data_IF_650712632267
#
_entry.id   IF_650712632267
#
_cell.length_a   1.000
_cell.length_b   1.000
_cell.length_c   1.000
_cell.angle_alpha   90.00
_cell.angle_beta   90.00
_cell.angle_gamma   90.00
#
_symmetry.space_group_name_H-M   'P 1'
#
loop_
_entity.id
_entity.type
_entity.pdbx_description
1 polymer ?
#
# COMPACT_ATOMS: atom_id res chain seq x y z
N UNK A 1 -31.34 -5.79 -39.05
CA UNK A 1 -31.35 -5.32 -38.07
C UNK A 1 -31.27 -6.05 -36.97
N UNK A 2 -30.25 -6.69 -36.18
CA UNK A 2 -30.19 -7.29 -35.34
C UNK A 2 -30.54 -6.62 -34.01
N UNK A 3 -31.63 -6.41 -33.43
CA UNK A 3 -31.91 -6.05 -31.83
C UNK A 3 -33.50 -7.24 -31.69
N UNK A 4 -33.24 -7.12 -30.00
CA UNK A 4 -34.49 -7.74 -29.45
C UNK A 4 -34.05 -9.00 -29.15
N UNK A 5 -34.50 -9.94 -28.21
CA UNK A 5 -34.03 -11.16 -27.46
C UNK A 5 -34.37 -12.07 -28.32
N UNK A 6 -33.20 -13.56 -28.37
CA UNK A 6 -33.86 -14.54 -28.63
C UNK A 6 -33.68 -15.28 -28.20
N UNK A 7 -34.82 -16.24 -28.02
CA UNK A 7 -35.35 -17.40 -27.17
C UNK A 7 -35.66 -18.92 -27.99
N UNK A 8 -34.42 -19.28 -28.50
CA UNK A 8 -34.71 -20.60 -29.98
C UNK A 8 -35.18 -21.67 -28.65
N UNK A 9 -36.34 -22.17 -29.15
CA UNK A 9 -36.51 -23.47 -28.32
C UNK A 9 -35.46 -24.88 -28.75
N UNK A 10 -35.36 -25.54 -27.70
CA UNK A 10 -34.09 -26.56 -27.62
C UNK A 10 -34.69 -27.90 -27.74
N UNK A 11 -34.03 -28.65 -28.52
CA UNK A 11 -34.59 -30.23 -28.35
C UNK A 11 -35.40 -30.91 -27.30
N UNK A 12 -36.95 -31.43 -27.72
CA UNK A 12 -37.90 -32.02 -26.70
C UNK A 12 -38.48 -30.55 -25.23
N UNK A 13 -38.37 -29.46 -25.94
CA UNK A 13 -39.20 -28.05 -25.67
C UNK A 13 -40.49 -28.30 -26.40
N UNK A 14 -41.88 -28.26 -25.91
CA UNK A 14 -42.96 -27.81 -26.57
C UNK A 14 -43.33 -26.41 -26.98
N UNK A 15 -43.54 -26.48 -28.33
CA UNK A 15 -43.94 -24.81 -28.87
C UNK A 15 -45.26 -24.62 -29.18
N UNK A 16 -45.01 -23.47 -29.02
CA UNK A 16 -46.44 -22.58 -29.84
C UNK A 16 -46.23 -22.44 -31.33
N UNK A 17 -47.05 -23.40 -32.60
CA UNK A 17 -47.06 -22.90 -33.50
C UNK A 17 -48.46 -22.08 -34.13
N UNK A 18 -47.87 -20.74 -34.49
CA UNK A 18 -48.88 -20.63 -35.54
C UNK A 18 -48.50 -20.01 -37.10
N UNK A 19 -49.48 -19.54 -37.86
CA UNK A 19 -49.59 -19.62 -38.46
C UNK A 19 -49.52 -18.29 -39.96
N UNK A 20 -48.68 -17.81 -40.71
CA UNK A 20 -48.83 -16.72 -41.65
C UNK A 20 -50.41 -16.39 -41.99
N UNK A 21 -50.68 -15.10 -42.13
CA UNK A 21 -52.37 -15.17 -42.48
C UNK A 21 -52.95 -15.97 -42.00
N UNK A 22 -53.07 -17.01 -41.40
CA UNK A 22 -53.64 -18.31 -40.66
C UNK A 22 -53.81 -19.20 -42.00
N UNK A 23 -52.28 -19.70 -42.90
CA UNK A 23 -52.04 -20.44 -44.17
C UNK A 23 -51.15 -21.89 -43.30
N UNK A 24 -51.59 -22.59 -43.23
CA UNK A 24 -51.47 -23.34 -42.45
C UNK A 24 -49.97 -24.62 -43.25
N UNK A 25 -50.08 -23.84 -44.30
CA UNK A 25 -48.54 -24.32 -45.29
C UNK A 25 -47.29 -23.54 -44.86
N UNK A 26 -47.36 -22.55 -43.75
CA UNK A 26 -46.58 -21.22 -43.25
C UNK A 26 -46.57 -21.07 -41.34
N UNK A 27 -46.39 -22.46 -40.94
CA UNK A 27 -45.64 -22.40 -39.31
C UNK A 27 -45.19 -21.78 -39.32
N UNK A 28 -45.05 -20.79 -37.70
CA UNK A 28 -44.06 -20.58 -37.30
C UNK A 28 -44.23 -20.21 -35.69
N UNK A 29 -42.84 -20.44 -35.12
CA UNK A 29 -43.01 -20.83 -33.64
C UNK A 29 -43.07 -19.70 -32.82
N UNK A 30 -43.82 -19.53 -32.18
CA UNK A 30 -44.70 -18.09 -31.47
C UNK A 30 -43.73 -18.56 -30.06
N UNK A 31 -44.01 -19.07 -29.03
CA UNK A 31 -43.36 -19.29 -27.85
C UNK A 31 -43.18 -20.84 -27.34
N UNK A 32 -42.55 -20.75 -26.03
CA UNK A 32 -42.72 -22.44 -25.63
C UNK A 32 -43.92 -22.24 -24.44
N UNK A 33 -44.40 -23.57 -24.37
CA UNK A 33 -45.08 -23.88 -22.82
C UNK A 33 -44.47 -25.18 -22.30
N UNK A 34 -44.85 -24.46 -20.69
CA UNK A 34 -44.22 -25.90 -19.56
C UNK A 34 -45.50 -26.36 -19.36
N UNK A 35 -45.97 -27.62 -20.17
CA UNK A 35 -46.81 -28.39 -19.72
C UNK A 35 -46.74 -29.79 -19.46
N UNK A 36 -47.34 -30.80 -18.52
CA UNK A 36 -47.24 -32.26 -17.88
C UNK A 36 -45.99 -32.04 -17.25
N UNK A 37 -44.71 -32.99 -17.90
CA UNK A 37 -43.25 -33.29 -16.73
C UNK A 37 -42.90 -32.08 -17.21
N UNK A 38 -43.23 -30.95 -17.39
CA UNK A 38 -42.33 -29.68 -17.38
C UNK A 38 -42.80 -29.17 -16.11
N UNK A 39 -42.12 -28.23 -15.11
CA UNK A 39 -42.34 -27.39 -13.56
C UNK A 39 -42.18 -25.75 -14.95
N UNK A 40 -42.92 -25.14 -14.03
CA UNK A 40 -42.35 -23.36 -14.65
C UNK A 40 -41.12 -23.47 -13.76
N UNK A 41 -40.16 -21.98 -14.54
CA UNK A 41 -38.88 -22.12 -14.39
C UNK A 41 -38.51 -21.89 -12.79
N UNK A 42 -37.72 -23.07 -12.48
CA UNK A 42 -37.30 -22.73 -10.94
C UNK A 42 -36.07 -21.84 -10.28
N UNK A 43 -36.14 -20.51 -9.92
CA UNK A 43 -35.10 -20.07 -9.53
C UNK A 43 -34.47 -20.59 -8.27
N UNK A 44 -33.09 -20.43 -7.86
CA UNK A 44 -32.70 -20.87 -6.75
C UNK A 44 -32.16 -22.01 -7.00
N UNK A 45 -32.41 -23.17 -7.57
CA UNK A 45 -32.71 -24.61 -7.97
C UNK A 45 -33.82 -24.79 -6.90
N UNK A 46 -33.83 -24.63 -5.57
CA UNK A 46 -34.26 -25.29 -4.49
C UNK A 46 -35.95 -24.20 -4.35
N UNK A 47 -35.90 -23.48 -5.20
CA UNK A 47 -37.25 -22.43 -4.80
C UNK A 47 -38.35 -23.33 -5.84
N UNK A 48 -39.34 -23.85 -5.38
CA UNK A 48 -40.70 -24.52 -6.02
C UNK A 48 -41.83 -23.31 -5.65
N UNK A 49 -43.09 -23.82 -6.50
CA UNK A 49 -43.87 -22.82 -6.66
C UNK A 49 -45.07 -23.58 -5.96
N UNK A 50 -46.03 -23.34 -4.49
CA UNK A 50 -46.36 -21.79 -5.08
C UNK A 50 -45.13 -20.85 -3.84
N UNK A 51 -44.14 -22.01 -3.04
CA UNK A 51 -43.34 -20.73 -2.14
C UNK A 51 -42.72 -19.77 -2.47
N UNK A 52 -42.13 -19.86 -3.99
CA UNK A 52 -41.06 -18.85 -4.70
C UNK A 52 -42.10 -17.82 -5.50
N UNK A 53 -43.35 -17.55 -5.48
CA UNK A 53 -44.63 -16.90 -6.60
C UNK A 53 -43.29 -15.89 -6.78
N UNK A 54 -43.16 -15.44 -5.76
CA UNK A 54 -42.70 -13.41 -6.12
C UNK A 54 -40.84 -13.49 -6.84
N UNK A 55 -40.52 -14.57 -7.00
CA UNK A 55 -39.62 -14.80 -8.09
C UNK A 55 -39.94 -14.78 -9.31
N UNK A 56 -39.34 -13.86 -10.18
CA UNK A 56 -39.23 -13.63 -11.30
C UNK A 56 -37.82 -13.58 -12.38
N UNK A 57 -37.87 -13.68 -13.47
CA UNK A 57 -36.82 -13.44 -14.62
C UNK A 57 -36.67 -14.08 -15.84
N UNK A 58 -34.87 -14.30 -16.06
CA UNK A 58 -34.50 -15.35 -17.03
C UNK A 58 -33.66 -16.47 -16.26
N UNK A 59 -33.47 -17.87 -16.73
CA UNK A 59 -32.87 -18.47 -16.38
C UNK A 59 -32.60 -19.22 -17.89
N UNK A 60 -31.30 -19.83 -17.77
CA UNK A 60 -30.83 -20.42 -18.99
C UNK A 60 -30.38 -22.14 -18.80
N UNK A 61 -30.19 -22.72 -19.04
CA UNK A 61 -29.30 -24.11 -19.44
C UNK A 61 -28.04 -24.11 -20.23
N UNK A 62 -27.07 -24.89 -19.49
CA UNK A 62 -25.87 -24.90 -20.27
C UNK A 62 -26.52 -26.10 -21.24
N UNK A 63 -25.94 -25.94 -22.86
CA UNK A 63 -26.05 -27.06 -23.73
C UNK A 63 -25.56 -28.27 -23.48
N UNK A 64 -25.89 -29.38 -23.17
CA UNK A 64 -24.79 -30.67 -22.83
C UNK A 64 -24.22 -30.96 -21.30
N UNK A 65 -24.57 -29.91 -20.93
CA UNK A 65 -24.06 -29.57 -18.99
C UNK A 65 -25.24 -29.59 -18.48
N UNK A 66 -25.10 -29.26 -17.21
CA UNK A 66 -25.70 -29.22 -15.75
C UNK A 66 -26.07 -27.61 -15.29
N UNK A 67 -24.97 -26.30 -15.76
CA UNK A 67 -24.60 -25.28 -15.42
C UNK A 67 -26.00 -24.49 -15.93
N UNK A 68 -25.95 -22.99 -15.72
CA UNK A 68 -26.99 -22.11 -15.88
C UNK A 68 -26.12 -20.63 -16.19
N UNK A 69 -27.51 -19.82 -16.79
CA UNK A 69 -27.32 -18.40 -16.05
C UNK A 69 -28.47 -17.85 -15.79
N UNK A 70 -28.60 -16.85 -14.85
CA UNK A 70 -29.63 -17.09 -14.25
C UNK A 70 -29.80 -15.00 -14.05
N UNK A 71 -31.17 -14.26 -14.28
CA UNK A 71 -30.98 -12.97 -14.00
C UNK A 71 -32.44 -13.28 -13.08
N UNK A 72 -32.79 -12.96 -11.95
CA UNK A 72 -33.73 -13.09 -10.90
C UNK A 72 -34.08 -11.98 -10.27
N UNK A 73 -35.31 -11.49 -10.29
CA UNK A 73 -35.82 -10.10 -9.10
C UNK A 73 -36.61 -11.20 -8.65
N UNK A 74 -36.23 -10.62 -7.23
CA UNK A 74 -36.96 -10.69 -6.07
C UNK A 74 -38.06 -9.67 -5.48
N UNK A 75 -39.40 -9.79 -5.79
CA UNK A 75 -40.49 -9.32 -5.19
C UNK A 75 -40.82 -9.02 -3.97
N UNK A 76 -40.17 -10.26 -3.09
CA UNK A 76 -40.81 -10.03 -2.00
C UNK A 76 -40.36 -9.39 -0.68
N UNK A 77 -41.33 -8.67 -0.47
CA UNK A 77 -41.46 -7.31 0.93
C UNK A 77 -40.39 -7.89 1.88
N UNK A 78 -39.49 -6.87 1.96
CA UNK A 78 -38.84 -6.83 3.00
C UNK A 78 -37.36 -7.57 2.19
N UNK A 79 -37.22 -8.25 1.23
CA UNK A 79 -36.40 -8.95 0.51
C UNK A 79 -36.42 -8.67 -1.10
N UNK A 80 -36.08 -6.96 -1.17
CA UNK A 80 -36.33 -6.83 -2.62
C UNK A 80 -34.92 -6.72 -3.07
N UNK A 81 -34.79 -7.97 -4.32
CA UNK A 81 -33.62 -8.09 -4.78
C UNK A 81 -33.01 -8.03 -6.29
N UNK A 82 -32.15 -8.15 -6.90
CA UNK A 82 -32.17 -8.68 -8.21
C UNK A 82 -30.84 -9.44 -8.12
N UNK A 83 -30.49 -10.62 -8.59
CA UNK A 83 -29.17 -11.20 -9.00
C UNK A 83 -28.66 -11.40 -10.41
N UNK A 84 -27.71 -10.98 -11.30
CA UNK A 84 -26.79 -11.82 -12.55
C UNK A 84 -26.33 -12.61 -12.02
N UNK A 85 -26.30 -14.27 -12.28
CA UNK A 85 -25.47 -15.38 -11.40
C UNK A 85 -25.23 -15.83 -12.95
N UNK A 86 -23.69 -16.55 -13.03
CA UNK A 86 -23.78 -17.78 -13.73
C UNK A 86 -23.25 -18.90 -12.69
N UNK A 87 -23.78 -20.15 -12.77
CA UNK A 87 -22.71 -21.68 -11.76
C UNK A 87 -21.61 -21.78 -12.36
N UNK A 88 -21.02 -21.32 -13.52
CA UNK A 88 -19.80 -21.03 -13.98
C UNK A 88 -18.69 -20.47 -13.14
N UNK A 89 -17.90 -21.19 -12.02
CA UNK A 89 -17.09 -20.25 -10.61
C UNK A 89 -18.28 -19.82 -9.91
N UNK A 90 -19.71 -20.10 -10.04
CA UNK A 90 -20.97 -19.63 -9.28
C UNK A 90 -20.62 -17.26 -8.92
N UNK A 91 -20.40 -17.19 -10.35
CA UNK A 91 -19.89 -15.86 -10.00
C UNK A 91 -21.43 -14.90 -10.45
N UNK A 92 -21.43 -13.52 -9.63
CA UNK A 92 -22.85 -13.26 -8.97
C UNK A 92 -22.77 -11.76 -9.06
N UNK A 93 -23.50 -11.27 -9.62
CA UNK A 93 -23.77 -9.28 -9.07
C UNK A 93 -25.08 -9.53 -8.67
N UNK A 94 -25.04 -9.72 -7.06
CA UNK A 94 -26.39 -8.94 -6.53
C UNK A 94 -26.63 -8.13 -5.59
N UNK A 95 -27.82 -7.58 -5.79
CA UNK A 95 -28.42 -6.11 -5.64
C UNK A 95 -29.95 -6.06 -4.37
N UNK A 96 -29.72 -4.77 -3.68
CA UNK A 96 -30.29 -5.11 -2.44
C UNK A 96 -30.24 -5.66 -1.39
N UNK A 97 -31.65 -6.35 -0.95
CA UNK A 97 -31.28 -7.15 0.24
C UNK A 97 -31.11 -8.63 -0.12
N UNK A 98 -29.50 -8.85 0.29
CA UNK A 98 -29.36 -9.89 -0.28
C UNK A 98 -29.37 -11.00 0.71
N UNK A 99 -29.94 -12.62 0.20
CA UNK A 99 -30.70 -13.40 0.82
C UNK A 99 -29.77 -14.99 0.05
N UNK A 100 -30.23 -15.89 1.14
CA UNK A 100 -29.69 -17.17 0.79
C UNK A 100 -31.16 -17.69 -0.32
N UNK A 101 -30.70 -18.13 -1.08
CA UNK A 101 -31.61 -18.97 -2.13
C UNK A 101 -33.06 -19.35 -1.33
N UNK A 102 -34.21 -19.09 -1.84
CA UNK A 102 -35.66 -19.63 -1.30
C UNK A 102 -35.97 -21.34 -1.46
N UNK A 103 -36.52 -21.55 -0.36
CA UNK A 103 -36.92 -22.65 -0.33
C UNK A 103 -38.90 -22.44 -0.04
N UNK A 104 -39.11 -21.45 0.76
CA UNK A 104 -40.25 -20.64 0.87
C UNK A 104 -40.59 -19.58 0.97
N UNK A 105 -41.38 -18.86 1.16
CA UNK A 105 -41.61 -17.58 0.58
C UNK A 105 -40.66 -16.22 1.19
N UNK A 106 -39.71 -16.96 2.41
CA UNK A 106 -38.23 -15.89 2.64
C UNK A 106 -37.66 -16.77 3.16
N UNK A 107 -36.33 -16.23 3.07
CA UNK A 107 -35.06 -17.07 3.37
C UNK A 107 -33.97 -16.33 4.37
N UNK A 108 -33.08 -16.71 4.88
CA UNK A 108 -32.27 -16.28 5.67
C UNK A 108 -31.10 -15.20 4.75
N UNK A 109 -31.18 -13.82 5.51
CA UNK A 109 -30.60 -12.36 4.79
C UNK A 109 -29.20 -12.82 5.12
N UNK A 110 -28.02 -12.40 4.02
CA UNK A 110 -26.79 -12.67 4.56
C UNK A 110 -26.32 -11.30 4.06
N UNK A 111 -26.99 -9.97 3.72
CA UNK A 111 -26.40 -8.62 3.73
C UNK A 111 -27.13 -7.79 3.15
N UNK A 112 -26.82 -6.44 2.68
CA UNK A 112 -27.47 -5.58 2.05
C UNK A 112 -26.66 -4.53 1.16
N UNK A 113 -27.08 -3.72 0.09
CA UNK A 113 -26.23 -3.28 -1.09
C UNK A 113 -25.89 -4.13 -2.04
N UNK A 114 -24.65 -3.85 -2.62
CA UNK A 114 -24.42 -4.82 -3.84
C UNK A 114 -23.25 -6.05 -3.17
N UNK A 115 -22.79 -6.89 -3.98
CA UNK A 115 -21.93 -7.88 -3.96
C UNK A 115 -21.47 -8.23 -5.26
N UNK A 116 -20.35 -8.23 -5.57
CA UNK A 116 -19.95 -8.75 -7.31
C UNK A 116 -18.79 -9.93 -6.26
N UNK A 117 -19.10 -11.14 -6.53
CA UNK A 117 -18.24 -12.35 -6.14
C UNK A 117 -18.18 -13.49 -7.29
N UNK A 118 -17.00 -13.91 -6.84
CA UNK A 118 -16.76 -15.48 -8.26
C UNK A 118 -15.87 -16.12 -7.04
N UNK A 119 -15.69 -17.33 -7.10
CA UNK A 119 -14.56 -18.32 -6.74
C UNK A 119 -13.60 -18.76 -7.50
N UNK A 120 -13.46 -17.78 -8.55
CA UNK A 120 -12.32 -17.39 -9.69
C UNK A 120 -11.94 -15.99 -9.47
N UNK A 121 -10.77 -16.33 -10.79
CA UNK A 121 -10.42 -14.88 -10.65
C UNK A 121 -11.16 -13.42 -11.62
N UNK A 122 -11.27 -12.18 -10.67
CA UNK A 122 -11.47 -11.20 -10.22
C UNK A 122 -10.73 -10.17 -10.96
N UNK A 123 -11.30 -9.00 -12.14
CA UNK A 123 -10.76 -8.14 -12.62
C UNK A 123 -11.63 -6.77 -12.52
N UNK A 124 -11.12 -5.89 -11.96
CA UNK A 124 -11.75 -4.30 -12.63
C UNK A 124 -10.62 -3.21 -12.66
N UNK A 125 -11.10 -3.02 -13.84
CA UNK A 125 -10.39 -2.22 -15.14
C UNK A 125 -11.21 -1.30 -15.28
N UNK A 126 -10.28 0.42 -14.90
CA UNK A 126 -11.04 1.83 -15.34
C UNK A 126 -9.83 2.55 -16.14
N UNK A 127 -9.69 2.39 -17.13
CA UNK A 127 -8.61 2.92 -18.20
C UNK A 127 -8.63 4.58 -17.84
N UNK A 128 -9.87 5.06 -17.52
CA UNK A 128 -9.87 6.76 -17.07
C UNK A 128 -9.31 7.14 -15.43
N UNK A 129 -9.19 5.70 -14.67
CA UNK A 129 -9.32 5.74 -13.34
C UNK A 129 -10.08 5.14 -12.78
N UNK A 130 -9.92 5.26 -11.10
CA UNK A 130 -10.96 4.10 -9.98
C UNK A 130 -11.34 4.83 -9.07
N UNK A 131 -12.50 4.94 -8.56
CA UNK A 131 -12.77 5.53 -7.10
C UNK A 131 -13.15 4.84 -6.63
N UNK A 132 -12.54 4.09 -5.46
CA UNK A 132 -13.11 3.02 -4.35
C UNK A 132 -13.64 3.95 -2.79
N UNK A 133 -14.88 4.58 -2.72
CA UNK A 133 -15.35 5.01 -1.95
C UNK A 133 -16.03 4.76 -1.15
N UNK A 134 -16.06 4.79 0.55
CA UNK A 134 -17.00 4.77 1.80
C UNK A 134 -17.32 6.32 2.10
N UNK A 135 -17.18 7.25 1.32
CA UNK A 135 -17.86 8.55 1.39
C UNK A 135 -19.55 8.16 0.88
N UNK A 136 -20.13 8.69 1.87
CA UNK A 136 -22.04 8.27 1.12
C UNK A 136 -22.20 9.35 0.46
N UNK A 137 -22.70 8.83 -0.58
CA UNK A 137 -23.73 9.64 -1.50
C UNK A 137 -25.58 9.60 -1.77
N UNK A 138 -25.94 10.35 -0.70
CA UNK A 138 -27.59 10.12 -1.20
C UNK A 138 -28.18 10.36 -1.88
N UNK A 139 -29.15 9.48 -2.59
CA UNK A 139 -29.60 9.13 -4.11
C UNK A 139 -29.06 9.34 -5.14
N UNK A 140 -27.52 9.17 -4.55
CA UNK A 140 -26.65 9.49 -6.13
C UNK A 140 -26.61 10.86 -6.43
N UNK A 141 -27.23 11.96 -6.01
CA UNK A 141 -27.15 13.16 -6.70
C UNK A 141 -25.97 14.12 -6.89
N UNK A 142 -24.64 13.54 -6.87
CA UNK A 142 -23.38 14.00 -7.32
C UNK A 142 -22.81 13.15 -7.96
N UNK A 143 -21.64 13.72 -9.01
CA UNK A 143 -21.60 12.85 -10.32
C UNK A 143 -20.80 11.27 -9.90
N UNK A 144 -20.57 10.68 -10.20
CA UNK A 144 -20.06 9.51 -9.78
C UNK A 144 -18.81 9.27 -9.85
N UNK A 145 -17.42 10.28 -9.92
CA UNK A 145 -16.42 9.94 -9.31
C UNK A 145 -16.20 11.39 -8.71
N UNK A 146 -17.09 11.62 -8.35
CA UNK A 146 -16.99 12.90 -6.77
C UNK A 146 -15.59 12.59 -5.76
N UNK A 147 -14.71 12.56 -6.25
CA UNK A 147 -12.96 12.75 -5.08
C UNK A 147 -13.22 13.77 -4.24
N UNK A 148 -13.65 14.82 -4.40
CA UNK A 148 -13.54 15.91 -3.83
C UNK A 148 -13.46 15.98 -2.10
N UNK A 149 -14.01 14.87 -1.24
CA UNK A 149 -13.65 14.49 0.17
C UNK A 149 -12.23 14.54 0.50
N UNK A 150 -11.71 13.52 -0.48
CA UNK A 150 -10.53 12.52 -0.62
C UNK A 150 -9.55 13.84 -0.89
N UNK A 151 -9.36 14.53 -1.87
CA UNK A 151 -9.19 15.41 -2.50
C UNK A 151 -8.33 16.89 -1.13
N UNK A 152 -9.15 17.32 -0.53
CA UNK A 152 -9.48 17.64 0.44
C UNK A 152 -8.34 17.80 1.98
N UNK A 153 -8.69 16.04 2.34
CA UNK A 153 -8.01 15.62 3.08
C UNK A 153 -6.63 15.20 2.57
N UNK A 154 -6.09 14.58 1.64
CA UNK A 154 -4.48 15.17 0.72
C UNK A 154 -4.03 16.59 0.92
N UNK A 155 -4.85 17.79 0.74
CA UNK A 155 -4.28 18.60 0.68
C UNK A 155 -4.02 19.44 1.90
N UNK A 156 -4.86 19.38 2.60
CA UNK A 156 -5.14 19.43 4.32
C UNK A 156 -3.10 18.71 4.85
N UNK A 157 -3.24 17.47 4.49
CA UNK A 157 -1.96 16.41 5.10
C UNK A 157 -0.68 17.37 3.93
N UNK A 158 -0.51 17.75 3.18
CA UNK A 158 0.41 18.43 2.22
C UNK A 158 0.48 19.66 2.83
N UNK A 159 -0.64 20.32 3.49
CA UNK A 159 0.34 21.53 4.02
C UNK A 159 0.63 21.21 5.06
N UNK A 160 -0.24 19.86 6.44
CA UNK A 160 1.16 19.94 6.78
C UNK A 160 2.36 19.54 7.28
N UNK A 161 2.67 18.63 5.85
CA UNK A 161 3.82 18.14 5.59
C UNK A 161 4.82 19.56 5.36
N UNK A 162 3.99 20.36 4.39
CA UNK A 162 5.04 21.82 4.21
C UNK A 162 5.75 22.44 5.68
N UNK A 163 4.73 22.53 6.69
CA UNK A 163 5.19 23.08 7.43
C UNK A 163 6.11 22.05 8.26
N UNK A 164 6.11 21.08 8.15
CA UNK A 164 6.70 20.53 8.96
C UNK A 164 8.49 20.22 8.27
N UNK A 165 8.53 20.24 6.84
CA UNK A 165 9.14 20.63 5.93
C UNK A 165 10.25 21.87 5.91
N UNK A 166 9.66 23.13 6.04
CA UNK A 166 10.03 23.76 6.35
C UNK A 166 11.12 24.79 7.51
N UNK A 167 10.36 23.74 8.29
CA UNK A 167 11.25 23.78 9.89
C UNK A 167 12.48 22.63 9.88
N UNK A 168 12.52 21.48 9.09
CA UNK A 168 13.72 21.17 8.66
C UNK A 168 14.58 22.08 7.78
N UNK A 169 14.15 22.35 7.04
CA UNK A 169 15.38 23.61 6.27
C UNK A 169 15.77 24.65 6.90
N UNK A 170 14.77 25.55 8.01
CA UNK A 170 15.54 26.21 8.81
C UNK A 170 16.01 25.65 9.72
N UNK A 171 16.16 24.71 10.09
CA UNK A 171 17.46 24.38 10.63
C UNK A 171 18.85 22.92 9.96
N UNK A 172 18.64 23.44 8.70
CA UNK A 172 19.67 22.89 7.84
C UNK A 172 19.95 21.44 7.57
N UNK A 173 18.41 20.96 7.94
CA UNK A 173 18.46 19.30 7.38
C UNK A 173 17.75 19.11 6.25
N UNK A 174 17.30 17.77 5.62
CA UNK A 174 16.56 17.82 4.38
C UNK A 174 15.36 17.96 4.42
N UNK A 175 14.90 18.87 3.61
CA UNK A 175 13.04 18.87 3.38
C UNK A 175 12.97 17.98 2.49
N UNK A 176 11.28 18.08 2.66
CA UNK A 176 10.63 16.66 1.47
C UNK A 176 10.14 17.01 0.23
N UNK A 177 11.61 16.95 -0.61
CA UNK A 177 10.91 17.02 -1.89
C UNK A 177 10.09 16.75 -2.75
N UNK A 178 9.63 15.67 -1.64
CA UNK A 178 7.81 15.25 -2.30
C UNK A 178 6.86 16.13 -2.85
N UNK A 179 6.82 17.30 -2.18
CA UNK A 179 5.55 18.05 -1.73
C UNK A 179 5.09 18.68 -3.45
N UNK A 180 6.46 18.85 -4.54
CA UNK A 180 5.68 19.59 -5.61
C UNK A 180 5.19 18.10 -6.59
N UNK A 181 5.18 16.97 -5.92
CA UNK A 181 4.87 16.19 -6.72
C UNK A 181 3.32 15.52 -6.19
N UNK A 182 3.24 15.37 -5.32
CA UNK A 182 2.06 15.86 -4.04
C UNK A 182 1.12 16.81 -4.85
N UNK A 183 1.45 18.45 -5.30
CA UNK A 183 0.76 18.83 -5.53
C UNK A 183 0.84 18.85 -6.66
N UNK A 184 0.91 18.46 -7.77
CA UNK A 184 1.11 17.67 -9.05
C UNK A 184 -0.13 16.88 -9.15
N UNK A 185 -0.23 15.93 -8.48
CA UNK A 185 -1.19 15.09 -8.43
C UNK A 185 -2.71 15.45 -7.85
N UNK A 186 -2.77 16.21 -6.88
CA UNK A 186 -4.02 17.06 -6.53
C UNK A 186 -4.63 17.75 -7.97
N UNK A 187 -3.91 18.47 -8.34
CA UNK A 187 -4.04 18.95 -9.59
C UNK A 187 -4.67 17.94 -11.14
N UNK A 188 -4.55 16.82 -10.58
CA UNK A 188 -5.20 15.66 -11.85
C UNK A 188 -6.32 15.13 -11.15
N UNK A 189 -6.66 15.59 -9.98
CA UNK A 189 -8.25 14.61 -9.52
C UNK A 189 -9.11 15.59 -9.40
N UNK A 190 -8.86 16.99 -10.34
CA UNK A 190 -9.71 18.25 -10.73
C UNK A 190 -10.72 17.23 -12.03
N UNK A 191 -11.87 18.32 -11.59
CA UNK A 191 -13.13 18.24 -12.67
C UNK A 191 -13.07 18.33 -13.70
N UNK A 192 -12.85 17.88 -14.82
CA UNK A 192 -12.85 17.98 -16.48
C UNK A 192 -14.05 19.26 -16.22
N UNK A 193 -13.91 20.04 -17.89
CA UNK A 193 -14.32 21.34 -18.05
C UNK A 193 -16.60 20.84 -17.56
N UNK A 194 -16.81 21.72 -17.48
CA UNK A 194 -18.43 21.70 -17.14
C UNK A 194 -19.32 21.14 -17.97
N UNK A 195 -18.89 20.51 -19.39
CA UNK A 195 -19.93 19.79 -20.56
C UNK A 195 -19.51 18.39 -20.33
N UNK A 196 -18.48 17.94 -19.36
CA UNK A 196 -18.61 16.35 -18.95
C UNK A 196 -18.63 16.03 -17.51
N UNK A 197 -19.06 14.86 -17.58
CA UNK A 197 -19.32 14.30 -16.20
C UNK A 197 -18.13 14.59 -15.35
N UNK A 198 -17.81 14.45 -13.78
CA UNK A 198 -16.82 14.81 -13.07
C UNK A 198 -15.82 13.03 -13.17
N UNK A 199 -14.66 13.80 -14.28
CA UNK A 199 -13.34 12.65 -14.73
C UNK A 199 -11.67 12.94 -13.80
N UNK A 200 -11.58 12.03 -13.57
CA UNK A 200 -9.74 11.97 -13.05
C UNK A 200 -9.20 12.80 -14.64
N UNK A 201 -8.16 13.84 -14.44
CA UNK A 201 -7.28 14.28 -16.10
C UNK A 201 -6.52 13.34 -16.39
N UNK A 202 -6.51 11.87 -15.74
CA UNK A 202 -5.33 11.42 -15.99
C UNK A 202 -5.62 9.63 -15.09
N UNK A 203 -5.46 8.59 -15.71
CA UNK A 203 -6.02 7.16 -15.15
C UNK A 203 -5.24 7.16 -13.66
N UNK A 204 -5.72 7.28 -12.63
CA UNK A 204 -5.71 7.57 -11.28
C UNK A 204 -6.00 6.45 -10.48
N UNK A 205 -5.85 5.85 -9.31
CA UNK A 205 -6.67 4.80 -8.34
C UNK A 205 -6.71 5.87 -7.18
N UNK A 206 -8.09 5.97 -6.55
CA UNK A 206 -8.59 6.68 -5.17
C UNK A 206 -9.06 5.91 -4.02
N UNK A 207 -8.62 5.29 -3.00
CA UNK A 207 -9.17 4.50 -1.78
C UNK A 207 -9.34 5.38 -0.99
N UNK A 208 -10.32 5.67 -0.96
CA UNK A 208 -11.09 6.48 0.66
C UNK A 208 -12.10 6.37 1.43
N UNK A 209 -11.62 6.53 3.10
CA UNK A 209 -12.95 6.48 3.61
C UNK A 209 -13.10 7.17 5.06
N UNK A 210 -14.10 7.91 5.15
CA UNK A 210 -14.16 8.54 6.72
C UNK A 210 -13.64 8.31 7.53
N UNK A 211 -13.47 7.23 8.06
CA UNK A 211 -12.89 6.62 9.38
C UNK A 211 -11.77 5.82 9.32
N UNK A 212 -11.56 4.64 8.28
CA UNK A 212 -10.73 3.98 8.85
C UNK A 212 -10.33 3.31 7.16
N UNK A 213 -9.35 2.76 6.50
CA UNK A 213 -9.00 1.69 5.90
C UNK A 213 -7.80 1.05 6.33
N UNK A 214 -8.31 -0.61 6.52
CA UNK A 214 -7.41 -1.78 6.67
C UNK A 214 -7.14 -2.59 5.35
N UNK A 215 -5.31 -2.59 5.17
CA UNK A 215 -4.57 -3.72 4.49
C UNK A 215 -3.98 -4.48 5.26
N UNK A 216 -4.49 -5.81 4.63
CA UNK A 216 -3.89 -6.92 5.70
C UNK A 216 -3.69 -8.14 4.69
N UNK A 217 -2.81 -8.91 5.39
CA UNK A 217 -2.57 -10.03 4.99
C UNK A 217 -1.86 -11.80 5.66
N UNK A 218 -2.14 -13.06 5.55
CA UNK A 218 -1.73 -13.93 5.83
C UNK A 218 -0.21 -14.26 5.86
N UNK A 219 0.10 -13.41 4.74
CA UNK A 219 1.87 -13.50 4.18
C UNK A 219 2.04 -12.14 3.96
N UNK A 220 2.44 -11.81 2.61
CA UNK A 220 3.64 -10.26 2.51
C UNK A 220 2.50 -9.38 1.76
N UNK A 221 2.44 -8.29 1.98
CA UNK A 221 1.65 -7.25 1.62
C UNK A 221 2.75 -5.96 1.10
N UNK A 222 3.01 -5.93 -0.66
CA UNK A 222 4.46 -5.42 -1.12
C UNK A 222 3.67 -3.97 -1.72
N UNK A 223 4.59 -2.87 -1.43
CA UNK A 223 4.21 -1.57 -1.60
C UNK A 223 5.44 -1.30 -2.54
N UNK A 224 5.54 -0.59 -3.64
CA UNK A 224 6.26 -0.40 -4.64
C UNK A 224 6.22 0.64 -5.63
N UNK A 225 6.46 1.53 -6.21
CA UNK A 225 6.57 2.40 -6.95
C UNK A 225 8.54 2.94 -7.67
N UNK A 226 8.00 3.31 -8.99
CA UNK A 226 9.39 3.50 -9.44
C UNK A 226 9.97 4.69 -9.27
N UNK A 227 9.04 5.41 -8.63
CA UNK A 227 9.42 7.16 -8.26
C UNK A 227 9.16 7.23 -7.29
N UNK A 228 8.75 7.43 -6.16
CA UNK A 228 8.29 7.74 -5.06
C UNK A 228 7.46 6.72 -4.08
N UNK A 229 7.31 6.67 -3.19
CA UNK A 229 6.35 6.20 -1.91
C UNK A 229 6.09 7.49 -0.90
N UNK A 230 5.41 7.77 -0.54
CA UNK A 230 5.06 9.15 0.58
C UNK A 230 3.96 8.71 1.62
N UNK A 231 4.36 8.48 3.05
CA UNK A 231 3.36 7.95 4.25
C UNK A 231 3.67 9.92 5.15
N UNK A 232 1.94 9.67 5.56
CA UNK A 232 1.81 10.80 5.81
C UNK A 232 0.61 10.59 7.05
N UNK A 233 0.50 11.27 7.79
CA UNK A 233 -0.10 10.95 9.21
C UNK A 233 -0.65 12.92 10.20
N UNK A 234 -1.90 13.07 10.11
CA UNK A 234 -1.59 14.58 11.16
C UNK A 234 -0.86 14.21 12.74
N UNK A 235 -1.14 12.53 12.97
CA UNK A 235 -0.52 12.35 14.58
C UNK A 235 0.63 11.54 14.61
N UNK A 236 0.15 10.20 14.42
CA UNK A 236 1.76 9.51 14.60
C UNK A 236 1.29 8.46 13.87
N UNK A 237 2.95 8.20 12.80
CA UNK A 237 3.53 6.90 12.10
C UNK A 237 3.83 5.96 13.27
N UNK A 238 3.03 4.57 13.48
CA UNK A 238 3.58 3.22 14.22
C UNK A 238 3.99 2.40 13.02
N UNK A 239 5.46 2.10 13.37
CA UNK A 239 5.95 1.17 12.66
C UNK A 239 6.86 0.17 13.66
N UNK A 240 6.47 -1.00 13.37
CA UNK A 240 6.31 -2.51 14.65
C UNK A 240 6.88 -3.67 13.56
N UNK A 241 7.97 -4.83 13.94
CA UNK A 241 8.33 -5.51 13.66
C UNK A 241 8.88 -6.61 14.85
N UNK A 242 8.38 -8.32 14.80
CA UNK A 242 8.88 -9.02 15.79
C UNK A 242 9.78 -9.18 15.46
N UNK A 243 10.95 -9.45 13.89
CA UNK A 243 11.99 -9.83 14.02
C UNK A 243 13.26 -8.53 13.89
N UNK A 244 12.40 -8.37 12.73
CA UNK A 244 13.62 -6.65 12.02
C UNK A 244 13.14 -6.10 11.05
N UNK A 245 13.56 -4.46 11.67
CA UNK A 245 13.26 -3.78 10.54
C UNK A 245 14.26 -3.02 10.03
N UNK A 246 14.80 -3.36 8.40
CA UNK A 246 15.30 -3.06 8.16
C UNK A 246 16.23 -2.23 6.74
N UNK A 247 16.48 -0.98 6.58
CA UNK A 247 16.12 0.21 5.53
C UNK A 247 17.58 0.26 5.30
N UNK A 248 17.48 0.63 3.43
CA UNK A 248 18.44 1.03 2.56
C UNK A 248 18.20 2.03 1.92
N UNK A 249 19.25 2.93 1.72
CA UNK A 249 19.11 4.00 0.19
C UNK A 249 20.47 4.00 -0.42
N UNK A 250 19.83 3.93 -1.02
CA UNK A 250 21.15 4.31 -2.34
C UNK A 250 21.98 5.78 -2.35
N UNK A 251 21.69 7.07 -1.20
CA UNK A 251 21.74 7.93 -1.91
C UNK A 251 21.74 8.02 -0.08
N UNK A 252 20.84 8.69 0.67
CA UNK A 252 21.10 8.90 1.85
C UNK A 252 19.76 8.84 2.93
N UNK A 253 20.12 8.42 4.39
CA UNK A 253 18.68 8.25 5.28
C UNK A 253 18.91 9.56 6.14
N UNK A 254 17.78 10.12 5.97
CA UNK A 254 17.76 11.44 7.17
C UNK A 254 16.62 11.06 8.01
N UNK A 255 17.11 11.69 9.05
CA UNK A 255 16.13 11.53 10.25
C UNK A 255 15.75 12.71 11.52
N UNK A 256 14.77 13.25 11.24
CA UNK A 256 14.58 14.55 11.85
C UNK A 256 13.58 14.60 12.92
N UNK A 257 13.56 15.09 14.13
CA UNK A 257 13.01 15.50 14.98
C UNK A 257 12.60 16.90 15.61
N UNK A 258 11.37 17.64 15.26
CA UNK A 258 11.39 19.14 15.30
C UNK A 258 11.36 19.43 17.05
N UNK A 259 10.46 18.15 17.62
CA UNK A 259 10.64 18.85 19.23
C UNK A 259 11.26 18.28 20.22
N UNK A 260 11.01 17.16 20.28
CA UNK A 260 11.62 15.87 21.36
C UNK A 260 12.79 15.15 21.24
N UNK A 261 12.81 15.29 20.12
CA UNK A 261 14.71 14.69 19.66
C UNK A 261 14.38 13.56 19.34
N UNK A 262 15.77 12.60 19.30
CA UNK A 262 16.08 11.42 18.26
C UNK A 262 16.12 10.32 19.94
N UNK A 263 15.21 9.45 19.94
CA UNK A 263 15.81 8.37 21.20
C UNK A 263 15.88 7.13 19.97
N UNK A 264 17.38 6.12 20.30
CA UNK A 264 17.89 4.77 19.69
C UNK A 264 18.46 4.26 21.28
N UNK A 265 17.28 3.05 20.99
CA UNK A 265 17.87 2.16 22.48
C UNK A 265 18.19 0.59 21.42
N UNK A 266 19.07 -0.13 21.74
CA UNK A 266 18.84 -1.35 22.21
C UNK A 266 18.93 -2.24 23.25
N UNK A 267 17.87 -2.91 23.80
CA UNK A 267 17.21 -3.50 24.77
C UNK A 267 18.55 -5.15 25.12
N UNK A 268 18.93 -5.26 24.18
CA UNK A 268 20.00 -6.37 24.57
C UNK A 268 20.57 -6.55 23.08
N UNK A 269 21.92 -6.62 23.06
CA UNK A 269 23.00 -6.30 22.23
C UNK A 269 23.37 -4.52 21.98
N UNK A 270 24.78 -5.00 20.55
CA UNK A 270 24.84 -3.89 20.53
C UNK A 270 24.75 -2.60 19.82
N UNK A 271 24.69 -1.31 19.96
CA UNK A 271 24.38 -0.45 19.14
C UNK A 271 26.02 -0.16 18.37
N UNK A 272 25.51 -0.08 16.89
CA UNK A 272 27.13 -0.04 16.11
C UNK A 272 26.41 1.30 15.26
N UNK A 273 27.71 1.99 15.21
CA UNK A 273 27.31 3.41 14.18
C UNK A 273 28.81 3.31 13.43
N UNK A 274 28.81 3.64 12.35
CA UNK A 274 29.80 3.47 11.12
C UNK A 274 29.70 4.43 10.27
N UNK A 275 30.69 5.23 9.66
CA UNK A 275 30.90 5.62 8.56
C UNK A 275 31.92 5.24 7.67
N UNK A 276 31.83 4.28 6.58
CA UNK A 276 32.85 3.23 6.68
C UNK A 276 33.53 3.80 5.35
N UNK A 277 33.26 5.03 4.64
CA UNK A 277 33.52 5.69 3.55
C UNK A 277 33.86 7.38 3.66
N UNK A 278 33.03 7.70 5.10
CA UNK A 278 33.19 9.09 5.42
C UNK A 278 34.01 9.59 6.95
N UNK A 279 33.60 10.76 7.41
CA UNK A 279 33.80 11.08 8.48
C UNK A 279 32.18 10.64 9.37
N UNK A 280 32.30 10.78 10.41
CA UNK A 280 31.52 10.57 11.51
C UNK A 280 31.61 12.22 12.91
N UNK A 281 30.17 12.97 12.44
CA UNK A 281 30.60 13.75 13.28
C UNK A 281 29.09 13.89 14.75
N UNK A 282 29.40 14.02 16.15
CA UNK A 282 28.60 14.12 17.03
C UNK A 282 28.90 15.15 17.30
N UNK A 283 27.62 16.47 17.41
CA UNK A 283 27.33 17.74 17.67
C UNK A 283 26.50 17.87 18.43
N UNK A 284 26.62 18.57 19.61
CA UNK A 284 25.32 19.05 20.53
C UNK A 284 25.94 20.62 20.81
N UNK A 285 24.86 21.57 21.07
CA UNK A 285 24.86 22.43 21.08
C UNK A 285 24.85 22.59 22.97
N UNK A 286 25.04 21.96 23.77
CA UNK A 286 25.25 21.92 25.29
C UNK A 286 25.97 20.44 25.21
N UNK A 287 25.61 19.56 26.43
CA UNK A 287 26.85 18.71 26.64
C UNK A 287 26.91 17.81 25.98
N UNK A 288 27.96 16.92 26.16
CA UNK A 288 27.98 15.24 25.34
C UNK A 288 28.60 14.96 26.70
N UNK A 289 27.81 13.08 26.54
CA UNK A 289 28.73 12.51 27.76
C UNK A 289 28.63 10.91 27.19
N UNK A 290 29.44 10.74 27.46
CA UNK A 290 30.21 9.06 26.50
C UNK A 290 30.32 8.29 27.86
N UNK A 291 29.62 7.09 28.49
CA UNK A 291 29.78 7.06 29.95
C UNK A 291 29.83 5.47 29.16
N UNK A 292 30.93 4.37 29.67
CA UNK A 292 30.65 2.96 30.12
C UNK A 292 30.19 2.61 31.49
N UNK A 293 29.24 2.12 32.10
CA UNK A 293 28.90 2.19 33.49
C UNK A 293 29.80 1.03 33.83
N UNK A 294 29.86 0.02 33.15
CA UNK A 294 30.56 -1.21 33.90
C UNK A 294 32.19 -1.94 33.07
N UNK A 295 32.18 -1.39 31.93
CA UNK A 295 33.66 -1.15 31.62
C UNK A 295 34.03 -0.24 31.27
N UNK A 296 34.91 0.17 29.81
CA UNK A 296 35.66 0.84 29.57
C UNK A 296 35.33 1.94 28.60
N UNK A 297 35.49 2.89 28.35
CA UNK A 297 35.76 4.03 27.04
C UNK A 297 37.18 3.97 26.06
N UNK A 298 37.14 3.44 25.11
CA UNK A 298 38.14 3.31 23.99
C UNK A 298 38.23 4.70 22.87
N UNK A 299 38.64 5.63 22.86
CA UNK A 299 39.08 6.43 21.98
C UNK A 299 40.60 5.72 21.42
N UNK A 300 40.22 5.65 19.61
CA UNK A 300 41.39 5.23 19.10
C UNK A 300 41.55 6.20 17.60
N UNK A 301 42.59 6.38 17.26
CA UNK A 301 42.85 6.76 15.69
C UNK A 301 44.49 6.17 15.10
N UNK A 302 44.20 6.26 13.89
CA UNK A 302 45.49 6.24 13.53
C UNK A 302 46.62 7.26 12.95
N UNK A 303 45.94 8.54 13.01
CA UNK A 303 46.99 9.62 13.08
C UNK A 303 46.87 10.42 14.12
N UNK A 304 45.86 10.86 14.94
CA UNK A 304 46.26 11.72 15.94
C UNK A 304 44.34 11.57 16.93
N UNK A 305 44.70 12.19 18.42
CA UNK A 305 43.54 12.11 18.98
C UNK A 305 44.22 13.98 19.54
N UNK A 306 42.64 14.75 19.39
CA UNK A 306 42.66 16.38 19.93
C UNK A 306 41.93 16.48 20.91
N UNK A 307 41.63 16.92 22.21
CA UNK A 307 40.79 17.15 22.88
C UNK A 307 41.26 18.96 23.11
N UNK A 308 40.55 19.39 23.03
CA UNK A 308 40.25 20.49 22.88
C UNK A 308 39.11 21.66 24.18
N UNK A 309 39.38 22.01 25.05
CA UNK A 309 38.54 23.15 25.94
C UNK A 309 39.42 24.38 26.46
N UNK A 310 38.22 25.30 26.04
CA UNK A 310 39.19 26.89 26.60
C UNK A 310 40.00 27.53 26.83
N UNK A 311 40.18 27.20 25.27
CA UNK A 311 41.57 27.70 24.55
C UNK A 311 42.89 26.96 25.53
N UNK A 312 42.62 25.54 25.90
CA UNK A 312 43.91 24.47 26.02
C UNK A 312 43.26 23.07 25.08
N UNK A 313 44.55 22.80 25.33
CA UNK A 313 44.61 20.93 24.03
C UNK A 313 45.18 20.05 24.71
N UNK A 314 45.23 18.82 24.50
CA UNK A 314 45.94 17.56 24.95
C UNK A 314 45.83 16.97 23.29
N UNK A 315 47.12 16.63 22.73
CA UNK A 315 47.36 16.08 21.22
C UNK A 315 47.56 14.89 21.77
N UNK A 316 47.63 13.54 21.16
CA UNK A 316 48.18 12.14 20.94
C UNK A 316 47.81 12.10 19.78
N UNK A 317 49.27 11.74 19.36
CA UNK A 317 49.52 11.73 17.57
C UNK A 317 51.44 10.81 17.91
N UNK A 318 51.94 10.52 16.61
CA UNK A 318 53.39 10.22 16.67
C UNK A 318 54.58 10.87 17.36
N UNK A 319 54.08 11.90 17.58
CA UNK A 319 54.72 13.06 18.59
C UNK A 319 54.81 13.05 19.61
N UNK A 320 53.82 12.13 20.37
CA UNK A 320 53.64 11.43 22.00
C UNK A 320 52.67 12.91 22.42
N UNK A 321 52.75 12.91 23.69
CA UNK A 321 51.03 12.99 24.44
C UNK A 321 51.75 14.65 24.59
N UNK A 322 51.43 15.96 23.96
CA UNK A 322 51.76 16.97 23.97
C UNK A 322 50.64 18.05 24.92
N UNK A 323 50.10 18.50 25.73
CA UNK A 323 49.79 19.23 26.79
C UNK A 323 49.96 20.82 26.25
N UNK A 324 49.25 21.35 25.42
CA UNK A 324 49.30 23.25 25.53
C UNK A 324 48.17 24.14 26.14
N UNK A 325 48.67 24.95 27.04
CA UNK A 325 47.60 25.64 27.90
C UNK A 325 48.42 27.48 28.04
N UNK A 326 47.70 28.66 27.64
CA UNK A 326 48.04 29.50 28.12
C UNK A 326 47.88 29.88 29.93
N UNK A 327 47.34 28.78 30.47
CA UNK A 327 46.98 28.84 32.01
C UNK A 327 47.87 27.81 32.65
N UNK A 328 47.24 27.93 33.75
CA UNK A 328 48.40 26.94 34.72
C UNK A 328 48.09 25.34 34.32
N UNK A 329 49.04 24.76 34.21
CA UNK A 329 49.09 23.15 34.32
C UNK A 329 49.41 23.02 35.54
N UNK A 330 48.28 22.26 36.25
CA UNK A 330 48.49 21.59 37.38
C UNK A 330 48.38 20.15 37.49
N UNK A 331 49.32 19.62 38.23
CA UNK A 331 49.37 17.76 38.14
C UNK A 331 49.60 17.32 39.75
N UNK A 332 48.62 17.37 40.07
CA UNK A 332 48.74 16.66 41.62
C UNK A 332 48.86 15.06 42.11
N UNK A 333 49.73 14.72 41.76
CA UNK A 333 49.98 13.22 42.68
C UNK A 333 50.84 13.04 43.90
N UNK A 334 50.59 11.38 44.18
CA UNK A 334 51.59 11.28 45.64
C UNK A 334 53.20 10.87 45.43
N UNK A 335 53.27 11.00 43.91
CA UNK A 335 54.70 10.39 43.19
C UNK A 335 55.00 10.54 41.47
N UNK A 336 55.64 11.75 41.04
CA UNK A 336 55.92 11.32 39.90
C UNK A 336 56.90 10.41 39.64
N UNK A 337 57.11 9.59 38.61
CA UNK A 337 57.98 8.72 38.00
C UNK A 337 57.92 9.17 36.95
N UNK A 338 59.58 8.90 36.53
CA UNK A 338 59.52 9.13 34.69
C UNK A 338 60.30 8.09 34.35
N UNK A 339 60.23 7.04 33.31
CA UNK A 339 60.76 6.06 33.20
C UNK A 339 61.48 6.61 31.54
N UNK A 340 61.96 5.01 30.56
CA UNK A 340 62.30 5.59 29.25
C UNK A 340 61.05 5.26 28.51
N UNK A 341 60.49 5.88 27.59
CA UNK A 341 59.41 5.48 26.40
C UNK A 341 58.95 4.26 25.86
N UNK A 342 57.78 4.06 26.27
CA UNK A 342 57.92 2.58 25.03
C UNK A 342 56.78 2.49 24.28
N UNK A 343 56.30 1.61 23.28
CA UNK A 343 55.23 1.89 22.06
C UNK A 343 54.07 1.10 22.75
N UNK A 344 53.04 1.69 22.18
CA UNK A 344 51.57 0.53 22.21
C UNK A 344 51.02 0.37 20.66
N UNK A 345 51.01 -0.61 20.86
CA UNK A 345 50.21 -1.68 19.75
C UNK A 345 49.07 -1.62 19.32
N UNK A 346 48.48 -1.18 18.62
CA UNK A 346 47.07 -0.69 18.37
C UNK A 346 46.40 -1.67 16.99
N UNK A 347 44.97 -2.12 17.22
CA UNK A 347 44.11 -2.94 16.68
C UNK A 347 43.28 -1.42 16.06
N UNK A 348 42.95 -1.68 14.99
CA UNK A 348 41.62 -0.92 13.94
C UNK A 348 41.15 -1.88 13.71
N UNK A 349 39.37 -1.30 13.78
CA UNK A 349 38.60 -1.86 13.27
C UNK A 349 39.26 -2.13 11.27
N UNK A 350 39.06 -3.36 10.58
CA UNK A 350 39.32 -3.17 8.65
C UNK A 350 37.79 -2.68 8.40
N UNK A 351 37.84 -1.19 7.83
CA UNK A 351 36.87 -1.24 6.85
C UNK A 351 36.70 -1.81 5.74
N UNK A 352 35.84 -2.68 4.91
CA UNK A 352 35.73 -2.93 3.19
C UNK A 352 36.10 -2.33 2.74
N UNK A 353 37.09 -2.44 1.49
CA UNK A 353 37.54 -1.41 0.75
C UNK A 353 36.62 -0.91 -0.61
N UNK A 354 36.62 0.50 -0.92
CA UNK A 354 35.20 0.48 -1.48
C UNK A 354 34.79 -0.21 -2.87
N UNK A 355 33.62 -1.15 -2.14
CA UNK A 355 33.19 -1.63 -3.76
C UNK A 355 32.49 -0.52 -4.28
N UNK A 356 32.74 -0.40 -6.12
CA UNK A 356 32.74 0.55 -6.97
C UNK A 356 31.17 0.14 -7.43
N UNK A 357 30.53 1.18 -6.77
CA UNK A 357 28.94 1.59 -7.08
C UNK A 357 28.45 1.60 -8.04
N UNK A 358 29.37 2.67 -9.36
CA UNK A 358 29.46 2.39 -10.39
C UNK A 358 29.33 1.13 -10.96
N UNK A 359 30.46 0.54 -10.86
CA UNK A 359 30.70 -1.06 -11.54
C UNK A 359 29.29 -1.39 -11.17
N UNK A 360 28.95 -1.83 -9.83
CA UNK A 360 27.77 -2.66 -9.72
C UNK A 360 26.74 -2.20 -10.71
N UNK A 361 26.22 -1.14 -10.54
CA UNK A 361 24.86 -0.23 -11.07
C UNK A 361 24.92 -0.31 -12.71
N UNK A 362 26.23 -0.76 -13.62
CA UNK A 362 26.47 -0.76 -14.64
C UNK A 362 26.59 -1.83 -15.11
N UNK A 363 27.14 -2.58 -14.18
CA UNK A 363 27.06 -4.58 -14.39
C UNK A 363 24.91 -4.75 -14.22
N UNK A 364 24.70 -4.16 -13.27
CA UNK A 364 23.17 -5.03 -12.96
C UNK A 364 22.07 -4.33 -14.57
N UNK A 365 22.44 -3.35 -14.90
CA UNK A 365 21.85 -3.12 -15.91
C UNK A 365 22.70 -4.02 -17.56
N UNK A 366 24.11 -4.64 -17.22
CA UNK A 366 23.98 -5.35 -18.14
C UNK A 366 24.23 -7.30 -17.63
N UNK A 367 23.40 -7.45 -16.61
CA UNK A 367 22.87 -8.91 -16.26
C UNK A 367 23.94 -9.49 -16.39
N UNK A 368 25.79 -9.28 -15.65
CA UNK A 368 26.76 -10.34 -15.55
C UNK A 368 26.59 -11.02 -14.08
N UNK A 369 26.88 -12.15 -14.11
CA UNK A 369 26.47 -13.31 -13.09
C UNK A 369 28.09 -13.26 -11.69
N UNK A 370 28.79 -12.55 -11.96
CA UNK A 370 30.25 -12.72 -10.94
C UNK A 370 30.74 -11.29 -10.70
N UNK A 371 31.19 -10.97 -9.75
CA UNK A 371 32.39 -10.22 -9.23
C UNK A 371 33.87 -10.76 -9.14
N UNK A 372 34.48 -10.77 -9.34
CA UNK A 372 35.95 -10.96 -9.60
C UNK A 372 36.23 -10.09 -8.54
N UNK A 373 36.68 -10.50 -7.34
CA UNK A 373 37.13 -9.76 -6.32
C UNK A 373 38.32 -9.64 -6.91
N UNK A 374 38.79 -8.38 -7.14
CA UNK A 374 40.31 -7.87 -7.60
C UNK A 374 40.91 -8.10 -6.26
N UNK A 375 42.31 -9.15 -6.96
CA UNK A 375 43.41 -9.62 -5.93
C UNK A 375 44.13 -8.75 -4.84
N UNK A 376 43.72 -8.70 -4.14
CA UNK A 376 44.63 -7.99 -3.18
C UNK A 376 45.66 -7.77 -3.02
N UNK A 377 46.71 -6.46 -3.52
CA UNK A 377 47.51 -6.48 -3.05
C UNK A 377 47.91 -5.00 -2.30
#
# INVERSE_FOLDING_TARGET
EGYGARFLPRINEIVVIDFFDGNIDRPFVVGRIHEAQRSPTKFDNKGQLPETKKLAGIKSKEVQGEGFGQLRFDDTTGQISTQLQSTHGATQLNLGNLSHPKETAESEGRGEGFELRTDQWGAVRAGQGLLVSTHSQQQATAMHLDAQVAKEQIEANLNSSKALSEVAKNQQTDPLEVLDNLKHFLGQIEKGSQEKADAFKQALMILSAPNSIAMTSNEDIHVSADRQISQSAGDSINISSQKSLIAHAQSKISLFAAQEGLRAYAGKGKVEIQAQGDGADLIARKGIQIISTEDSVEIKASKKIVLTAGGSQIEISSAGVLPTTAGKFEVKAGQHTFIPGAQVNMQLPFFPQNVCWECLARRMNQRGAFVNKGDGL
#
